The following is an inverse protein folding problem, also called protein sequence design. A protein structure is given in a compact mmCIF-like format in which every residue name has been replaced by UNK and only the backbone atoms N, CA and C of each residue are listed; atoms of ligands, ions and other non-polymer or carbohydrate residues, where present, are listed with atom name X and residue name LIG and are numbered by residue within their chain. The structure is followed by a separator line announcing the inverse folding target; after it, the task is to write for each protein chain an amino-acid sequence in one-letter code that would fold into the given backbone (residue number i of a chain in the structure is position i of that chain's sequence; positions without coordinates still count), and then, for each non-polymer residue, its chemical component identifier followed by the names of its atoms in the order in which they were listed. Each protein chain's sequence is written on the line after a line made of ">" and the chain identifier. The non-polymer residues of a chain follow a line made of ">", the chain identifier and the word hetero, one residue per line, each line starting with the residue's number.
data_IF_518423897235
#
_entry.id   IF_518423897235
#
_cell.length_a   1.000
_cell.length_b   1.000
_cell.length_c   1.000
_cell.angle_alpha   90.00
_cell.angle_beta   90.00
_cell.angle_gamma   90.00
#
_symmetry.space_group_name_H-M   'P 1'
#
loop_
_entity.id
_entity.type
_entity.pdbx_description
1 polymer ?
#
# COMPACT_ATOMS: atom_id res chain seq x y z
N UNK A 1 -14.86 -10.50 -4.64
CA UNK A 1 -14.81 -9.10 -5.04
C UNK A 1 -16.23 -7.60 -5.02
N UNK A 2 -16.06 -6.68 -4.62
CA UNK A 2 -17.11 -5.76 -4.51
C UNK A 2 -17.50 -5.63 -5.95
N UNK A 3 -19.48 -5.92 -6.06
CA UNK A 3 -19.81 -5.11 -7.61
C UNK A 3 -19.35 -3.94 -7.91
N UNK A 4 -19.15 -3.03 -9.07
CA UNK A 4 -19.32 -1.63 -8.95
C UNK A 4 -20.48 -0.73 -8.05
N UNK A 5 -21.91 -1.47 -8.10
CA UNK A 5 -22.77 -0.87 -7.43
C UNK A 5 -22.16 -0.35 -6.00
N UNK A 6 -22.21 -1.83 -5.76
CA UNK A 6 -21.03 -2.10 -3.92
C UNK A 6 -20.42 -0.98 -3.69
N UNK A 7 -19.19 -0.66 -4.38
CA UNK A 7 -18.11 0.04 -4.13
C UNK A 7 -18.85 1.39 -4.16
N UNK A 8 -19.80 2.22 -5.23
CA UNK A 8 -20.44 3.29 -4.99
C UNK A 8 -20.33 3.36 -3.30
N UNK A 9 -21.72 2.37 -3.01
CA UNK A 9 -22.69 2.49 -1.77
C UNK A 9 -21.50 2.47 -0.72
N UNK A 10 -20.83 1.80 -0.79
CA UNK A 10 -19.24 1.11 0.58
C UNK A 10 -18.98 2.92 1.13
N UNK A 11 -18.61 3.74 0.49
CA UNK A 11 -18.21 5.19 0.99
C UNK A 11 -19.38 5.86 1.77
N UNK A 12 -20.55 5.72 1.16
CA UNK A 12 -21.45 6.24 1.74
C UNK A 12 -22.36 5.91 2.85
N UNK A 13 -22.08 4.23 3.32
CA UNK A 13 -22.77 3.30 4.28
C UNK A 13 -21.70 3.81 5.21
N UNK A 14 -20.31 3.54 5.10
CA UNK A 14 -19.10 3.79 6.05
C UNK A 14 -19.48 5.69 6.52
N UNK A 15 -19.65 6.49 5.80
CA UNK A 15 -19.84 7.90 6.53
C UNK A 15 -21.11 7.86 7.48
N UNK A 16 -22.09 7.39 6.86
CA UNK A 16 -23.21 7.21 7.80
C UNK A 16 -23.43 6.65 8.82
N UNK A 17 -22.47 5.25 9.10
CA UNK A 17 -22.24 4.32 10.25
C UNK A 17 -21.51 5.64 11.26
N UNK A 18 -20.26 6.13 10.83
CA UNK A 18 -19.26 6.73 11.43
C UNK A 18 -20.33 8.45 11.86
N UNK A 19 -20.99 8.72 11.50
CA UNK A 19 -21.84 10.16 12.08
C UNK A 19 -22.47 9.46 13.17
N UNK A 20 -22.82 8.05 13.09
CA UNK A 20 -23.77 7.48 13.91
C UNK A 20 -23.42 7.39 15.30
N UNK A 21 -21.90 7.06 15.18
CA UNK A 21 -21.07 6.22 16.06
C UNK A 21 -20.48 7.68 16.75
N UNK A 22 -20.19 8.65 15.74
CA UNK A 22 -19.25 9.89 16.75
C UNK A 22 -19.91 10.96 17.08
N UNK A 23 -21.40 11.10 16.40
CA UNK A 23 -22.47 12.01 16.48
C UNK A 23 -21.14 13.37 15.65
N UNK A 24 -20.73 13.17 15.05
CA UNK A 24 -19.91 13.95 14.36
C UNK A 24 -19.98 14.29 12.30
N UNK A 25 -20.40 15.51 12.19
CA UNK A 25 -20.56 15.72 10.66
C UNK A 25 -19.45 15.08 9.68
N UNK A 26 -19.50 14.45 8.97
CA UNK A 26 -17.86 14.18 7.95
C UNK A 26 -18.06 14.56 6.56
N UNK A 27 -17.33 15.64 6.51
CA UNK A 27 -17.65 16.50 5.80
C UNK A 27 -16.66 15.93 3.67
N UNK A 28 -15.74 14.90 3.91
CA UNK A 28 -14.64 14.32 2.70
C UNK A 28 -14.73 13.39 3.55
N UNK A 29 -13.83 12.15 2.09
CA UNK A 29 -14.07 10.93 2.13
C UNK A 29 -12.45 11.03 3.12
N UNK A 30 -11.31 11.56 3.39
CA UNK A 30 -10.04 11.99 4.25
C UNK A 30 -10.19 11.91 5.27
N UNK A 31 -10.98 12.63 6.14
CA UNK A 31 -12.08 12.70 7.03
C UNK A 31 -12.59 11.81 7.51
N UNK A 32 -13.42 10.98 6.95
CA UNK A 32 -14.15 9.65 7.44
C UNK A 32 -13.06 8.97 7.63
N UNK A 33 -12.21 8.18 6.53
CA UNK A 33 -10.44 7.26 6.58
C UNK A 33 -9.95 7.75 8.10
N UNK A 34 -9.34 9.05 8.62
CA UNK A 34 -9.17 9.23 9.64
C UNK A 34 -10.05 8.81 11.11
N UNK A 35 -11.46 9.42 10.76
CA UNK A 35 -12.12 8.99 12.21
C UNK A 35 -12.18 7.95 12.24
N UNK A 36 -12.86 7.05 11.10
CA UNK A 36 -12.29 5.48 11.37
C UNK A 36 -11.18 4.69 12.22
N UNK A 37 -9.87 5.54 11.54
CA UNK A 37 -8.40 4.96 12.23
C UNK A 37 -8.78 5.41 13.67
N UNK A 38 -9.45 6.68 14.29
CA UNK A 38 -9.71 7.10 15.67
C UNK A 38 -10.97 6.49 17.01
N UNK A 39 -11.22 5.55 16.21
CA UNK A 39 -12.26 4.35 16.98
C UNK A 39 -11.79 3.72 17.87
N UNK A 40 -11.92 3.60 18.70
CA UNK A 40 -11.53 2.26 19.78
C UNK A 40 -12.62 1.23 19.55
N UNK A 41 -11.52 0.22 20.04
CA UNK A 41 -12.24 -1.32 20.00
C UNK A 41 -13.66 -1.50 20.07
N UNK A 42 -13.66 -0.63 21.53
CA UNK A 42 -15.20 -1.13 21.64
C UNK A 42 -16.53 -0.12 20.10
N UNK A 43 -16.37 0.54 19.77
CA UNK A 43 -16.71 1.26 18.78
C UNK A 43 -16.70 0.41 16.97
N UNK A 44 -15.43 -0.23 17.67
CA UNK A 44 -15.42 -1.44 15.83
C UNK A 44 -16.15 -2.51 16.22
N UNK A 45 -16.38 -2.92 17.34
CA UNK A 45 -17.32 -4.07 17.57
C UNK A 45 -18.75 -4.04 17.14
N UNK A 46 -18.68 -5.05 16.09
CA UNK A 46 -19.87 -4.75 15.32
C UNK A 46 -19.98 -4.10 13.88
N UNK A 47 -18.81 -3.00 13.68
CA UNK A 47 -18.64 -1.96 12.93
C UNK A 47 -19.12 -2.61 11.26
N UNK A 48 -18.06 -3.64 11.28
CA UNK A 48 -18.37 -4.19 9.56
C UNK A 48 -18.89 -5.04 9.60
N UNK A 49 -20.08 -5.74 10.66
CA UNK A 49 -21.18 -6.90 10.55
C UNK A 49 -22.23 -5.26 9.82
N UNK A 50 -22.15 -4.41 10.23
CA UNK A 50 -23.26 -2.85 9.93
C UNK A 50 -22.89 -2.46 8.36
N UNK A 51 -21.64 -2.69 8.37
CA UNK A 51 -20.71 -2.15 7.09
C UNK A 51 -21.58 -2.91 6.00
N UNK A 52 -21.44 -4.37 6.34
CA UNK A 52 -21.34 -5.71 5.58
C UNK A 52 -22.90 -5.42 5.16
N UNK A 53 -24.08 -5.59 6.30
CA UNK A 53 -25.16 -5.69 5.75
C UNK A 53 -26.04 -4.19 4.77
N UNK A 54 -25.24 -2.90 4.91
CA UNK A 54 -25.45 -2.04 4.19
C UNK A 54 -25.18 -2.39 2.77
N UNK A 55 -24.61 -3.36 2.27
CA UNK A 55 -23.76 -3.23 0.99
C UNK A 55 -24.27 -4.71 0.47
N UNK A 56 -24.88 -5.51 1.11
CA UNK A 56 -25.13 -6.76 1.11
C UNK A 56 -24.05 -7.50 1.06
N UNK A 57 -23.49 -7.93 1.53
CA UNK A 57 -21.95 -8.66 1.80
C UNK A 57 -21.85 -9.10 3.29
N UNK A 58 -20.83 -9.72 3.66
CA UNK A 58 -20.36 -10.52 5.23
C UNK A 58 -19.27 -9.24 5.98
N UNK A 59 -19.51 -9.08 6.79
CA UNK A 59 -18.69 -8.61 7.35
C UNK A 59 -17.04 -8.43 7.46
N UNK A 60 -16.50 -10.12 6.81
CA UNK A 60 -15.05 -9.91 6.64
C UNK A 60 -14.93 -9.74 4.85
N UNK A 61 -16.17 -9.33 4.56
CA UNK A 61 -15.42 -9.30 2.68
C UNK A 61 -15.89 -7.58 2.85
N UNK A 62 -16.42 -6.69 3.43
CA UNK A 62 -16.78 -5.50 4.14
C UNK A 62 -14.91 -4.64 4.52
N UNK A 63 -14.49 -5.81 5.64
CA UNK A 63 -13.61 -5.35 6.00
C UNK A 63 -12.46 -5.65 5.18
N UNK A 64 -12.14 -6.58 4.50
CA UNK A 64 -11.10 -6.83 3.67
C UNK A 64 -11.15 -5.70 2.52
N UNK A 65 -12.44 -5.54 1.68
CA UNK A 65 -12.59 -4.64 1.15
C UNK A 65 -11.95 -3.07 1.64
N UNK A 66 -12.44 -2.57 2.43
CA UNK A 66 -11.71 -1.44 3.30
C UNK A 66 -10.06 -1.15 3.55
N UNK A 67 -9.25 -2.14 3.84
CA UNK A 67 -8.20 -2.36 4.25
C UNK A 67 -7.18 -2.62 3.00
N UNK A 68 -8.17 -3.44 1.91
CA UNK A 68 -6.82 -3.95 0.96
C UNK A 68 -7.64 -2.71 -0.31
N UNK A 69 -8.68 -2.01 -0.36
CA UNK A 69 -8.92 -1.69 -1.74
C UNK A 69 -9.32 0.40 -1.39
N UNK A 70 -10.33 0.23 -0.31
CA UNK A 70 -10.70 1.38 0.10
C UNK A 70 -9.86 2.64 0.73
N UNK A 71 -9.51 1.70 1.63
CA UNK A 71 -7.85 3.17 2.47
C UNK A 71 -6.93 3.22 1.45
N UNK A 72 -6.69 2.23 -0.04
CA UNK A 72 -5.10 2.47 -0.52
C UNK A 72 -5.73 3.77 -1.30
N UNK A 73 -6.52 4.60 -1.30
CA UNK A 73 -6.90 5.31 -2.18
C UNK A 73 -5.99 6.74 -1.44
N UNK A 74 -5.94 6.84 0.38
CA UNK A 74 -5.45 8.16 0.76
C UNK A 74 -3.78 8.00 0.92
N UNK A 75 -3.55 7.13 0.58
CA UNK A 75 -1.81 6.75 0.79
C UNK A 75 -1.14 6.53 -0.68
N UNK A 76 -0.66 7.36 -0.21
CA UNK A 76 0.26 7.54 -1.95
C UNK A 76 0.93 5.91 -2.39
N UNK A 77 1.62 5.90 -3.71
CA UNK A 77 2.16 4.97 -4.18
C UNK A 77 3.30 4.52 -3.78
N UNK A 78 3.40 3.65 -3.41
CA UNK A 78 5.07 3.42 -2.20
C UNK A 78 5.76 2.65 -3.64
N UNK A 79 5.34 2.28 -5.00
CA UNK A 79 6.24 1.86 -6.20
C UNK A 79 6.92 3.30 -6.58
N UNK A 80 6.24 4.48 -6.44
CA UNK A 80 6.77 5.93 -6.48
C UNK A 80 8.07 5.80 -5.90
N UNK A 81 8.44 5.47 -4.94
CA UNK A 81 9.59 6.01 -3.91
C UNK A 81 10.49 4.17 -3.56
N UNK A 82 10.10 3.27 -4.77
CA UNK A 82 11.25 2.00 -4.83
C UNK A 82 12.54 2.27 -5.20
N UNK A 83 13.32 3.15 -5.71
CA UNK A 83 14.70 3.10 -5.98
C UNK A 83 15.44 4.14 -4.86
N UNK A 84 14.57 4.66 -3.96
CA UNK A 84 14.94 5.20 -2.59
C UNK A 84 15.06 4.28 -1.73
N UNK A 85 13.80 3.80 -1.47
CA UNK A 85 13.70 2.93 -0.16
C UNK A 85 14.94 2.05 -0.47
N UNK A 86 15.13 1.33 -1.65
CA UNK A 86 16.33 -0.03 -1.80
C UNK A 86 17.98 1.01 -1.50
N UNK A 87 17.85 2.08 -2.21
CA UNK A 87 19.20 2.64 -1.48
C UNK A 87 19.40 2.93 -0.25
N UNK A 88 18.18 3.28 0.71
CA UNK A 88 18.28 3.45 2.05
C UNK A 88 18.56 2.25 2.38
N UNK A 89 17.51 0.88 1.96
CA UNK A 89 18.36 -0.42 2.66
C UNK A 89 18.95 -0.95 2.68
N UNK A 90 19.78 -0.87 0.94
CA UNK A 90 21.06 -0.58 1.24
C UNK A 90 22.65 -0.29 2.08
N UNK A 91 22.19 0.74 2.23
CA UNK A 91 22.87 1.62 3.65
C UNK A 91 23.03 1.32 4.87
N UNK A 92 21.13 1.18 5.08
CA UNK A 92 20.96 0.52 6.87
C UNK A 92 21.37 -1.19 6.65
N UNK A 93 21.58 -1.89 5.71
CA UNK A 93 22.30 -3.03 6.11
C UNK A 93 23.87 -3.41 5.94
N UNK A 94 24.13 -2.40 5.81
CA UNK A 94 25.71 -2.47 6.34
C UNK A 94 25.39 -1.92 7.79
N UNK A 95 25.23 -1.74 8.42
CA UNK A 95 24.97 -1.00 9.82
C UNK A 95 24.55 -1.78 10.28
N UNK A 96 23.51 -2.34 10.13
CA UNK A 96 22.48 -3.39 11.07
C UNK A 96 22.63 -4.91 11.44
N UNK A 97 22.58 -5.24 12.51
CA UNK A 97 23.12 -6.69 12.63
C UNK A 97 22.22 -8.09 12.19
N UNK A 98 20.78 -7.34 11.58
CA UNK A 98 20.02 -8.29 10.80
C UNK A 98 19.04 -7.83 9.74
N UNK A 99 18.48 -8.21 9.04
CA UNK A 99 17.61 -7.87 8.37
C UNK A 99 16.62 -6.98 8.45
N UNK A 100 16.06 -7.46 9.55
CA UNK A 100 14.78 -6.99 10.35
C UNK A 100 15.30 -5.73 10.85
N UNK A 101 15.92 -6.10 11.40
CA UNK A 101 16.68 -4.22 12.28
C UNK A 101 17.12 -2.96 11.14
N UNK A 102 17.47 -3.46 10.06
CA UNK A 102 17.54 -2.44 8.68
C UNK A 102 16.50 -2.51 7.98
N UNK A 103 15.37 -3.14 8.00
CA UNK A 103 14.27 -3.31 7.36
C UNK A 103 13.40 -1.44 8.45
N UNK A 104 13.19 -1.78 9.61
CA UNK A 104 12.75 -1.06 10.66
C UNK A 104 13.46 0.30 10.50
N UNK A 105 15.31 0.63 10.22
CA UNK A 105 15.15 1.72 10.33
C UNK A 105 15.58 2.72 9.26
N UNK A 106 15.01 1.46 7.81
CA UNK A 106 14.52 2.29 6.36
C UNK A 106 13.15 3.45 6.54
N UNK A 107 12.63 2.39 7.37
CA UNK A 107 10.88 2.58 6.96
C UNK A 107 11.02 4.19 8.18
N UNK A 108 11.57 4.17 9.52
CA UNK A 108 11.84 5.00 10.17
C UNK A 108 12.39 6.40 9.51
N UNK A 109 13.44 6.02 8.73
CA UNK A 109 14.36 7.52 7.92
C UNK A 109 13.27 7.65 6.98
N UNK A 110 13.15 6.86 6.05
CA UNK A 110 11.92 6.96 4.91
C UNK A 110 10.81 8.49 5.60
N UNK A 111 10.12 7.75 6.71
CA UNK A 111 9.29 8.40 7.22
C UNK A 111 9.80 10.08 7.63
N UNK A 112 11.02 10.14 8.25
CA UNK A 112 11.62 11.49 8.63
C UNK A 112 11.68 12.25 7.54
N UNK A 113 12.67 11.83 6.37
CA UNK A 113 12.62 12.23 4.96
C UNK A 113 11.64 13.01 4.38
N UNK A 114 10.20 12.44 4.47
CA UNK A 114 9.03 12.29 3.96
C UNK A 114 7.72 12.38 4.78
N UNK A 115 7.73 13.31 5.56
CA UNK A 115 6.89 13.43 6.71
C UNK A 115 5.32 13.65 6.65
N UNK A 116 4.94 14.05 5.05
CA UNK A 116 3.73 14.39 4.49
C UNK A 116 3.43 13.44 3.45
N UNK A 117 4.05 12.51 3.48
CA UNK A 117 3.52 11.11 2.50
C UNK A 117 2.99 10.59 3.53
N UNK A 118 2.02 10.05 3.10
CA UNK A 118 0.78 9.15 3.97
C UNK A 118 1.02 7.81 2.88
N UNK A 119 2.35 6.97 2.87
CA UNK A 119 2.82 5.73 2.47
C UNK A 119 2.24 4.65 3.46
N UNK A 120 1.67 3.78 3.13
CA UNK A 120 0.74 2.50 3.78
C UNK A 120 2.40 1.61 4.19
N UNK A 121 2.59 2.24 5.39
CA UNK A 121 3.64 1.55 6.40
C UNK A 121 3.26 -0.17 6.03
N UNK A 122 2.58 -0.64 6.22
CA UNK A 122 2.26 -2.00 5.95
C UNK A 122 2.98 -2.50 4.46
N UNK A 123 2.57 -1.87 3.60
CA UNK A 123 3.22 -1.87 1.84
C UNK A 123 4.72 -1.77 1.75
N UNK A 124 5.05 -0.92 2.85
CA UNK A 124 6.84 -0.42 2.50
C UNK A 124 7.68 -1.73 3.22
N UNK A 125 6.97 -2.28 4.73
CA UNK A 125 7.72 -3.55 5.45
C UNK A 125 7.41 -4.43 4.15
N UNK A 126 6.41 -4.86 3.22
CA UNK A 126 6.41 -5.75 2.78
C UNK A 126 7.01 -5.77 1.18
N UNK A 127 7.26 -4.62 0.72
CA UNK A 127 8.19 -4.78 -0.08
C UNK A 127 9.86 -5.10 0.36
N UNK A 128 10.32 -4.33 1.75
CA UNK A 128 11.66 -4.44 2.41
C UNK A 128 12.11 -5.90 2.25
N UNK A 129 10.84 -6.56 3.23
CA UNK A 129 11.03 -7.87 2.78
C UNK A 129 11.23 -8.87 2.05
N UNK A 130 10.72 -8.65 1.22
CA UNK A 130 10.49 -9.25 -0.26
C UNK A 130 12.12 -8.52 -0.90
N UNK A 131 12.62 -7.80 -0.88
CA UNK A 131 14.34 -7.48 -0.94
C UNK A 131 15.38 -8.12 -0.06
N UNK A 132 14.91 -8.36 1.55
CA UNK A 132 15.43 -8.90 2.11
C UNK A 132 15.90 -10.55 1.58
N UNK A 133 14.80 -11.10 1.53
CA UNK A 133 14.41 -12.34 1.20
C UNK A 133 15.15 -13.00 0.09
N UNK A 134 15.53 -11.81 -1.22
CA UNK A 134 15.39 -11.98 -2.59
C UNK A 134 17.24 -12.58 -1.97
N UNK A 135 17.80 -11.80 -1.46
CA UNK A 135 19.53 -12.28 -1.16
C UNK A 135 19.76 -13.75 -0.50
N UNK A 136 18.52 -14.12 0.10
CA UNK A 136 18.78 -15.50 0.31
C UNK A 136 18.49 -16.75 -0.37
N UNK A 137 17.70 -16.43 -1.25
CA UNK A 137 17.16 -17.43 -2.43
C UNK A 137 18.44 -17.75 -3.27
N UNK A 138 19.07 -18.56 -2.91
CA UNK A 138 20.00 -19.30 -4.16
C UNK A 138 19.42 -19.52 -5.55
N UNK A 139 19.84 -19.23 -6.55
CA UNK A 139 19.20 -18.58 -8.35
C UNK A 139 18.56 -20.62 -7.88
N UNK A 140 16.95 -19.90 -7.84
CA UNK A 140 16.51 -20.74 -8.76
C UNK A 140 16.94 -21.43 -10.37
N UNK A 141 17.47 -22.93 -10.38
CA UNK A 141 17.79 -23.18 -11.68
C UNK A 141 17.02 -22.84 -12.63
N UNK A 142 16.57 -21.69 -13.41
CA UNK A 142 15.86 -22.05 -14.04
C UNK A 142 16.03 -22.98 -15.31
N UNK A 143 14.82 -23.59 -15.00
CA UNK A 143 14.36 -24.48 -16.38
C UNK A 143 14.07 -23.54 -17.38
N UNK A 144 14.74 -23.77 -18.22
CA UNK A 144 14.48 -23.09 -19.48
C UNK A 144 13.24 -23.42 -20.74
N UNK A 145 12.44 -24.03 -19.52
CA UNK A 145 11.20 -24.59 -20.44
C UNK A 145 9.60 -23.65 -20.08
N UNK A 146 9.56 -22.39 -21.33
CA UNK A 146 8.45 -21.94 -21.32
C UNK A 146 8.37 -20.72 -21.02
N UNK A 147 9.37 -19.55 -21.47
CA UNK A 147 9.39 -18.66 -21.37
C UNK A 147 8.37 -18.14 -22.65
N UNK A 148 6.65 -17.43 -21.86
CA UNK A 148 6.29 -16.34 -22.93
C UNK A 148 7.02 -15.39 -22.90
N UNK A 149 6.92 -14.79 -24.57
CA UNK A 149 7.64 -13.36 -24.88
C UNK A 149 7.12 -12.18 -23.83
N UNK A 150 5.94 -12.12 -23.69
CA UNK A 150 5.41 -10.83 -23.06
C UNK A 150 5.87 -10.01 -22.08
N UNK A 151 7.05 -10.27 -21.73
CA UNK A 151 8.06 -9.73 -20.66
C UNK A 151 9.22 -8.95 -21.07
N UNK A 152 9.84 -9.22 -22.55
CA UNK A 152 10.95 -8.75 -22.77
C UNK A 152 10.71 -7.11 -23.16
N UNK A 153 9.02 -7.21 -24.21
CA UNK A 153 8.73 -5.65 -24.20
C UNK A 153 8.51 -4.68 -23.11
N UNK A 154 8.86 -4.82 -21.88
CA UNK A 154 8.56 -3.72 -20.87
C UNK A 154 9.83 -3.55 -20.63
N UNK A 155 10.74 -4.11 -20.40
CA UNK A 155 12.56 -3.58 -19.97
C UNK A 155 12.92 -2.26 -21.27
N UNK A 156 12.85 -2.86 -22.75
CA UNK A 156 13.36 -1.69 -23.65
C UNK A 156 12.37 -0.38 -24.09
N UNK A 157 11.10 -0.20 -23.57
CA UNK A 157 10.70 0.68 -23.65
C UNK A 157 11.16 1.70 -22.34
N UNK A 158 11.46 0.98 -21.01
CA UNK A 158 12.34 1.95 -20.23
C UNK A 158 13.95 2.72 -20.74
N UNK A 159 14.63 1.98 -20.98
CA UNK A 159 15.92 2.40 -21.56
C UNK A 159 15.90 3.54 -22.64
N UNK A 160 14.75 3.22 -24.03
CA UNK A 160 14.44 4.32 -24.73
C UNK A 160 14.03 5.73 -23.92
N UNK A 161 13.35 5.87 -23.03
CA UNK A 161 12.90 7.02 -22.64
C UNK A 161 13.91 8.01 -22.13
N UNK A 162 14.41 7.31 -21.14
CA UNK A 162 16.13 7.75 -20.59
C UNK A 162 17.15 8.06 -21.58
N UNK A 163 17.07 7.72 -22.85
CA UNK A 163 18.18 8.71 -23.88
C UNK A 163 17.63 9.61 -24.57
N UNK A 164 16.18 9.49 -24.97
CA UNK A 164 15.29 10.97 -25.05
C UNK A 164 15.62 11.99 -24.45
N UNK A 165 15.32 12.11 -23.10
CA UNK A 165 15.59 12.93 -22.30
C UNK A 165 16.99 14.05 -22.08
N UNK A 166 18.15 13.34 -22.49
CA UNK A 166 19.08 13.84 -22.02
C UNK A 166 19.61 14.36 -24.05
N UNK A 167 18.62 14.24 -24.70
CA UNK A 167 19.20 15.32 -25.79
C UNK A 167 18.34 16.25 -25.79
N UNK A 168 17.37 16.84 -24.94
CA UNK A 168 16.71 18.15 -25.11
C UNK A 168 17.71 19.49 -24.07
N UNK A 169 18.44 18.94 -23.80
CA UNK A 169 19.86 20.16 -22.73
C UNK A 169 21.08 20.39 -23.98
N UNK A 170 20.69 20.73 -24.83
CA UNK A 170 21.29 21.46 -25.69
C UNK A 170 20.73 22.67 -26.83
#
# INVERSE_FOLDING_TARGET
>A
MLTKVQTVQFGAVLKFLIEQITNKIINSNLELFYTIQQLTIQQRTGFWKSVGSGINVTANEAHDYYYNTWTLQFYQNHQDYRAQLVELFHEQISYCKDAKDAIWQTVDQFQKKYPCNNCNERKLFQMLYHLASAKNKTPRKINKSNQSPQYEVCEQFRFQNAVQQLNIIE
#
